data_IF_070266915907
#
_entry.id   IF_070266915907
#
_cell.length_a   1.000
_cell.length_b   1.000
_cell.length_c   1.000
_cell.angle_alpha   90.00
_cell.angle_beta   90.00
_cell.angle_gamma   90.00
#
_symmetry.space_group_name_H-M   'P 1'
#
loop_
_entity.id
_entity.type
_entity.pdbx_description
1 polymer ?
#
# COMPACT_ATOMS: atom_id res chain seq x y z
N UNK A 1 16.59 -1.78 -20.59
CA UNK A 1 17.25 -2.53 -19.34
C UNK A 1 16.38 -2.08 -17.71
N UNK A 2 15.81 -3.27 -17.12
CA UNK A 2 15.56 -2.74 -15.79
C UNK A 2 16.60 -2.38 -15.06
N UNK A 3 15.89 -0.68 -14.80
CA UNK A 3 16.94 -0.08 -13.95
C UNK A 3 17.09 -1.17 -12.52
N UNK A 4 18.90 -1.87 -12.05
CA UNK A 4 18.73 -2.17 -11.05
C UNK A 4 18.43 -1.38 -10.15
N UNK A 5 17.82 -1.45 -9.30
CA UNK A 5 17.50 -0.75 -7.62
C UNK A 5 18.92 -1.09 -7.07
N UNK A 6 18.76 0.63 -6.66
CA UNK A 6 20.14 0.44 -6.12
C UNK A 6 19.98 -0.05 -4.51
N UNK A 7 20.80 -1.39 -4.57
CA UNK A 7 20.64 -1.90 -3.07
C UNK A 7 21.47 -1.54 -1.93
N UNK A 8 20.82 -0.81 -1.24
CA UNK A 8 21.49 -0.62 0.74
C UNK A 8 21.85 -1.03 1.30
N UNK A 9 22.86 -1.19 2.09
CA UNK A 9 23.22 -2.46 2.98
C UNK A 9 22.65 -1.88 4.51
N UNK A 10 22.47 -2.61 5.33
CA UNK A 10 21.33 -2.71 6.81
C UNK A 10 22.03 -3.49 7.65
N UNK A 11 22.76 -3.07 8.96
CA UNK A 11 22.98 -3.99 9.65
C UNK A 11 21.83 -4.01 10.49
N UNK A 12 20.85 -5.30 11.26
CA UNK A 12 20.16 -5.79 11.63
C UNK A 12 20.43 -6.51 13.24
N UNK A 13 19.56 -5.57 14.05
CA UNK A 13 19.82 -6.56 15.34
C UNK A 13 18.21 -7.28 15.29
N UNK A 14 18.31 -8.73 15.56
CA UNK A 14 17.12 -9.45 15.84
C UNK A 14 17.82 -10.59 16.91
N UNK A 15 16.23 -11.14 17.51
CA UNK A 15 16.41 -11.89 18.38
C UNK A 15 17.23 -13.31 17.92
N UNK A 16 17.77 -14.27 18.31
CA UNK A 16 18.66 -16.40 17.85
C UNK A 16 17.10 -16.68 17.45
N UNK A 17 16.46 -16.85 18.29
CA UNK A 17 15.46 -17.28 17.77
C UNK A 17 14.43 -16.77 16.77
N UNK A 18 14.12 -15.48 15.97
CA UNK A 18 13.77 -14.76 14.63
C UNK A 18 15.23 -15.28 13.60
N UNK A 19 16.56 -15.21 13.96
CA UNK A 19 17.14 -15.47 12.91
C UNK A 19 17.48 -17.15 12.58
N UNK A 20 17.32 -17.65 13.66
CA UNK A 20 17.03 -19.54 13.34
C UNK A 20 15.75 -19.69 12.26
N UNK A 21 14.80 -19.12 12.69
CA UNK A 21 13.58 -19.10 11.54
C UNK A 21 13.91 -18.32 10.53
N UNK A 22 13.97 -17.49 10.48
CA UNK A 22 14.70 -16.69 9.23
C UNK A 22 15.67 -17.86 8.26
N UNK A 23 16.65 -18.18 8.78
CA UNK A 23 17.74 -18.76 8.17
C UNK A 23 16.86 -20.44 7.81
N UNK A 24 15.47 -21.05 8.13
CA UNK A 24 14.74 -21.77 7.98
C UNK A 24 14.10 -21.33 6.64
N UNK A 25 13.06 -19.98 6.29
CA UNK A 25 12.25 -19.92 5.87
C UNK A 25 13.06 -19.82 4.56
N UNK A 26 14.45 -19.17 4.72
CA UNK A 26 15.47 -19.22 3.55
C UNK A 26 15.41 -20.38 2.82
N UNK A 27 15.76 -20.78 3.51
CA UNK A 27 15.59 -22.28 2.60
C UNK A 27 15.08 -22.65 2.21
N UNK A 28 13.70 -23.41 2.58
CA UNK A 28 12.22 -23.34 2.48
C UNK A 28 11.88 -22.66 0.89
N UNK A 29 12.41 -21.70 0.86
CA UNK A 29 11.71 -20.85 -0.08
C UNK A 29 12.62 -19.99 -1.45
N UNK A 30 14.26 -20.97 -0.88
CA UNK A 30 15.51 -21.50 -1.67
C UNK A 30 15.91 -19.82 -2.39
N UNK A 31 15.90 -18.90 -1.45
CA UNK A 31 16.02 -17.64 -1.32
C UNK A 31 17.53 -16.96 -0.20
N UNK A 32 18.55 -16.13 -0.51
CA UNK A 32 18.98 -15.40 0.42
C UNK A 32 18.31 -14.97 1.46
N UNK A 33 18.79 -14.58 2.45
CA UNK A 33 18.01 -14.16 3.75
C UNK A 33 17.34 -12.69 3.67
N UNK A 34 18.73 -12.12 2.93
CA UNK A 34 18.39 -10.36 2.43
C UNK A 34 17.17 -10.47 1.21
N UNK A 35 17.08 -11.49 0.19
CA UNK A 35 15.89 -11.51 -0.53
C UNK A 35 14.49 -11.61 -0.12
N UNK A 36 14.63 -12.46 0.75
CA UNK A 36 13.60 -12.51 1.59
C UNK A 36 13.13 -11.60 2.47
N UNK A 37 14.20 -11.35 3.26
CA UNK A 37 13.42 -9.61 3.97
C UNK A 37 12.86 -8.44 3.29
N UNK A 38 13.36 -8.93 2.07
CA UNK A 38 12.91 -7.70 0.91
C UNK A 38 11.71 -8.11 0.60
N UNK A 39 11.13 -8.98 0.40
CA UNK A 39 10.28 -9.75 -0.02
C UNK A 39 9.02 -9.49 1.17
N UNK A 40 9.31 -9.94 2.44
CA UNK A 40 8.36 -9.70 3.44
C UNK A 40 8.13 -8.55 3.96
N UNK A 41 9.13 -7.73 3.50
CA UNK A 41 8.81 -5.81 3.76
C UNK A 41 7.48 -5.65 3.14
N UNK A 42 8.12 -5.98 1.52
CA UNK A 42 7.34 -5.66 0.21
C UNK A 42 5.98 -5.51 1.18
N UNK A 43 5.38 -7.16 1.32
CA UNK A 43 4.35 -7.94 1.40
C UNK A 43 3.70 -7.23 2.04
N UNK A 44 4.14 -6.87 3.53
CA UNK A 44 3.51 -6.48 4.92
C UNK A 44 3.38 -4.95 4.25
N UNK A 45 4.15 -4.18 3.70
CA UNK A 45 3.92 -3.17 3.00
C UNK A 45 2.35 -2.75 2.55
N UNK A 46 2.44 -3.72 0.67
CA UNK A 46 1.22 -4.04 0.36
C UNK A 46 0.04 -4.14 1.09
N UNK A 47 -0.09 -5.25 2.32
CA UNK A 47 -1.20 -5.26 2.86
C UNK A 47 -1.92 -4.08 3.58
N UNK A 48 -0.50 -3.52 4.43
CA UNK A 48 -1.23 -1.91 4.60
C UNK A 48 -1.70 -1.33 3.72
N UNK A 49 -1.28 -1.11 2.59
CA UNK A 49 -1.96 -0.12 1.49
C UNK A 49 -3.32 -0.36 1.23
N UNK A 50 -3.55 -2.11 1.01
CA UNK A 50 -5.04 -2.06 0.87
C UNK A 50 -5.75 -2.07 2.23
N UNK A 51 -4.99 -2.43 3.47
CA UNK A 51 -6.05 -1.42 4.49
C UNK A 51 -6.10 -0.57 4.78
N UNK A 52 -5.60 -0.03 4.29
CA UNK A 52 -5.94 2.02 4.27
C UNK A 52 -6.73 2.33 3.20
N UNK A 53 -6.43 1.56 1.82
CA UNK A 53 -7.29 1.87 0.54
C UNK A 53 -8.82 1.42 1.20
N UNK A 54 -8.82 0.47 1.98
CA UNK A 54 -10.21 -0.27 2.29
C UNK A 54 -10.83 0.68 3.01
N UNK A 55 -10.49 1.40 4.34
CA UNK A 55 -10.58 2.15 4.99
C UNK A 55 -11.58 3.32 4.43
N UNK A 56 -10.20 3.93 3.13
CA UNK A 56 -10.87 5.22 2.50
C UNK A 56 -11.74 5.21 2.17
N UNK A 57 -12.28 3.43 1.25
CA UNK A 57 -13.43 2.98 0.33
C UNK A 57 -14.76 2.96 1.53
N UNK A 58 -14.58 2.96 2.83
CA UNK A 58 -15.21 2.84 3.75
C UNK A 58 -15.82 4.13 4.36
N UNK A 59 -14.93 5.08 4.01
CA UNK A 59 -15.37 6.00 4.56
C UNK A 59 -15.87 7.34 4.02
N UNK A 60 -15.71 6.37 2.39
CA UNK A 60 -16.16 7.36 1.20
C UNK A 60 -17.56 6.97 1.07
N UNK A 61 -17.79 5.22 1.65
CA UNK A 61 -19.19 4.94 1.49
C UNK A 61 -20.36 5.61 2.45
N UNK A 62 -19.55 5.69 3.50
CA UNK A 62 -20.00 5.92 4.70
C UNK A 62 -20.50 7.65 4.60
N UNK A 63 -19.27 8.31 3.76
CA UNK A 63 -19.98 9.33 3.80
C UNK A 63 -21.12 9.79 2.77
N UNK A 64 -21.16 8.87 1.38
CA UNK A 64 -22.37 8.82 0.62
C UNK A 64 -23.33 8.72 1.09
N UNK A 65 -23.63 8.01 2.66
CA UNK A 65 -25.21 8.16 3.66
C UNK A 65 -25.18 9.82 3.84
N UNK A 66 -23.94 10.47 3.63
CA UNK A 66 -24.55 12.23 3.63
C UNK A 66 -24.72 12.74 2.57
N UNK A 67 -24.01 12.18 1.69
CA UNK A 67 -23.97 12.87 0.51
C UNK A 67 -25.54 12.65 -0.37
N UNK A 68 -26.34 11.63 0.03
CA UNK A 68 -27.86 11.40 -0.27
C UNK A 68 -28.24 12.52 -1.19
N UNK A 69 -27.87 13.37 -2.11
CA UNK A 69 -27.97 14.92 -2.61
C UNK A 69 -27.23 14.88 -4.24
N UNK A 70 -26.68 13.82 -4.25
CA UNK A 70 -25.76 14.05 -5.59
C UNK A 70 -27.13 13.59 -6.54
N UNK A 71 -27.73 14.79 -7.07
CA UNK A 71 -28.85 14.46 -7.83
C UNK A 71 -28.42 13.63 -9.30
N UNK A 72 -28.77 12.59 -9.68
CA UNK A 72 -29.06 12.15 -10.70
C UNK A 72 -28.20 13.02 -11.99
N UNK A 73 -29.23 14.31 -12.03
CA UNK A 73 -28.59 15.20 -13.43
C UNK A 73 -27.66 15.87 -13.44
N UNK A 74 -26.65 15.97 -12.64
CA UNK A 74 -25.71 16.81 -12.36
C UNK A 74 -24.33 15.80 -13.62
N UNK A 75 -24.79 16.77 -14.63
CA UNK A 75 -23.76 16.38 -15.77
C UNK A 75 -22.02 17.03 -15.68
N UNK A 76 -21.37 15.92 -16.04
CA UNK A 76 -20.08 16.28 -15.90
C UNK A 76 -19.52 18.01 -16.53
N UNK A 77 -20.57 18.82 -16.83
CA UNK A 77 -20.42 19.63 -17.58
C UNK A 77 -20.41 20.82 -16.10
N UNK A 78 -21.54 20.75 -15.31
CA UNK A 78 -21.94 21.73 -13.92
C UNK A 78 -20.64 21.02 -13.09
N UNK A 79 -20.43 20.24 -12.87
CA UNK A 79 -19.46 19.90 -12.07
C UNK A 79 -17.86 20.66 -12.21
N UNK A 80 -17.34 20.35 -14.04
CA UNK A 80 -16.23 21.28 -14.00
C UNK A 80 -16.56 22.62 -13.79
N UNK A 81 -17.73 23.41 -13.91
CA UNK A 81 -18.18 24.94 -13.44
C UNK A 81 -17.68 25.33 -12.28
N UNK A 82 -18.65 23.71 -11.13
CA UNK A 82 -18.40 24.43 -9.74
C UNK A 82 -16.99 24.40 -9.49
N UNK A 83 -16.33 23.81 -9.52
CA UNK A 83 -14.51 23.39 -9.75
C UNK A 83 -13.86 24.19 -10.07
N UNK A 84 -14.07 24.95 -11.00
CA UNK A 84 -13.54 25.93 -12.17
C UNK A 84 -13.56 27.60 -11.83
N UNK A 85 -14.04 27.92 -10.74
CA UNK A 85 -13.95 29.83 -10.64
C UNK A 85 -13.06 29.58 -9.91
N UNK A 86 -11.72 29.52 -10.19
CA UNK A 86 -10.89 30.40 -9.72
C UNK A 86 -11.31 32.05 -9.87
N UNK A 87 -11.50 33.04 -8.98
CA UNK A 87 -11.40 34.44 -9.18
C UNK A 87 -10.62 35.18 -10.29
#
# INVERSE_FOLDING_TARGET
>A
MKMKEKKVRKNITISKKAEEKLKELAKIENKSQSELIEELIENVYKEIEKKKKLEALKRIIENRKYFKGIDPNLSIQKIKEQMGSEP
#
